data_IF_220084959880
#
_entry.id   IF_220084959880
#
_cell.length_a   1.000
_cell.length_b   1.000
_cell.length_c   1.000
_cell.angle_alpha   90.00
_cell.angle_beta   90.00
_cell.angle_gamma   90.00
#
_symmetry.space_group_name_H-M   'P 1'
#
loop_
_entity.id
_entity.type
_entity.pdbx_description
1 polymer ?
#
# COMPACT_ATOMS: atom_id res chain seq x y z
N UNK A 1 13.37 9.30 3.74
CA UNK A 1 14.76 8.31 3.09
C UNK A 1 14.74 7.40 4.02
N UNK A 2 14.49 6.20 3.53
CA UNK A 2 14.98 4.64 4.26
C UNK A 2 15.80 4.72 5.18
N UNK A 3 15.24 3.98 6.38
CA UNK A 3 16.43 3.92 7.55
C UNK A 3 17.68 3.06 6.86
N UNK A 4 18.40 3.57 7.20
CA UNK A 4 20.22 3.00 6.97
C UNK A 4 19.88 1.21 7.18
N UNK A 5 19.16 0.92 8.30
CA UNK A 5 18.98 -0.64 8.60
C UNK A 5 18.59 -1.42 7.25
N UNK A 6 17.35 -0.77 6.51
CA UNK A 6 16.83 -1.46 5.56
C UNK A 6 17.57 -1.57 4.37
N UNK A 7 18.34 -0.48 4.14
CA UNK A 7 19.04 -0.28 3.37
C UNK A 7 20.34 -1.54 3.02
N UNK A 8 20.72 -1.27 4.03
CA UNK A 8 21.88 -2.64 4.66
C UNK A 8 21.25 -4.07 4.24
N UNK A 9 19.92 -4.31 4.75
CA UNK A 9 19.41 -5.58 4.51
C UNK A 9 18.95 -5.61 3.21
N UNK A 10 18.34 -4.60 2.33
CA UNK A 10 18.36 -4.84 0.71
C UNK A 10 19.63 -5.29 0.24
N UNK A 11 20.85 -4.51 0.78
CA UNK A 11 21.93 -4.89 -0.16
C UNK A 11 23.02 -6.42 0.30
N UNK A 12 22.42 -6.97 1.20
CA UNK A 12 22.58 -8.21 2.09
C UNK A 12 21.72 -9.03 1.14
N UNK A 13 20.52 -8.67 0.49
CA UNK A 13 19.82 -9.84 -0.33
C UNK A 13 20.08 -9.80 -1.71
N UNK A 14 20.52 -8.63 -1.88
CA UNK A 14 20.91 -8.47 -3.38
C UNK A 14 23.05 -9.13 -3.60
N UNK A 15 23.54 -9.60 -2.33
CA UNK A 15 24.45 -10.63 -2.30
C UNK A 15 24.59 -12.07 -2.19
N UNK A 16 23.23 -12.14 -2.11
CA UNK A 16 23.39 -13.98 -2.11
C UNK A 16 24.20 -14.59 -3.09
N UNK A 17 25.36 -14.92 -2.96
CA UNK A 17 26.10 -16.21 -3.08
C UNK A 17 25.70 -16.75 -4.23
N UNK A 18 25.86 -16.90 -5.86
CA UNK A 18 25.59 -17.61 -7.16
C UNK A 18 26.26 -19.17 -6.46
N UNK A 19 26.39 -19.60 -5.72
CA UNK A 19 26.88 -20.79 -5.23
C UNK A 19 26.24 -21.86 -4.20
N UNK A 20 25.24 -21.44 -3.40
CA UNK A 20 24.23 -22.33 -2.77
C UNK A 20 23.11 -22.50 -3.65
N UNK A 21 22.10 -24.00 -3.48
CA UNK A 21 21.01 -24.25 -3.70
C UNK A 21 20.15 -23.22 -4.34
N UNK A 22 19.59 -23.53 -5.50
CA UNK A 22 18.73 -22.68 -6.65
C UNK A 22 17.87 -21.82 -5.27
N UNK A 23 17.32 -21.26 -5.16
CA UNK A 23 16.65 -20.11 -4.01
C UNK A 23 15.20 -21.10 -3.91
N UNK A 24 15.02 -21.76 -3.33
CA UNK A 24 13.40 -22.28 -3.57
C UNK A 24 12.19 -21.17 -3.88
N UNK A 25 11.98 -21.74 -5.40
CA UNK A 25 10.63 -21.01 -5.34
C UNK A 25 9.43 -20.68 -5.38
N UNK A 26 8.87 -20.25 -4.34
CA UNK A 26 8.03 -20.75 -3.29
C UNK A 26 6.78 -20.69 -4.48
N UNK A 27 5.75 -21.21 -4.02
CA UNK A 27 4.49 -21.14 -4.80
C UNK A 27 3.80 -19.68 -4.57
N UNK A 28 2.78 -19.51 -5.65
CA UNK A 28 1.70 -18.45 -5.16
C UNK A 28 1.07 -18.70 -3.45
N UNK A 29 0.63 -20.11 -3.43
CA UNK A 29 0.02 -19.95 -1.95
C UNK A 29 1.12 -19.69 -0.70
N UNK A 30 2.50 -20.26 -0.75
CA UNK A 30 3.02 -20.32 0.35
C UNK A 30 3.14 -18.48 0.27
N UNK A 31 3.50 -18.15 -0.82
CA UNK A 31 3.64 -16.09 -0.79
C UNK A 31 2.61 -15.70 0.22
N UNK A 32 1.24 -16.08 -0.77
CA UNK A 32 -0.22 -15.31 -0.14
C UNK A 32 -0.05 -15.46 1.49
N UNK A 33 0.13 -17.01 1.73
CA UNK A 33 0.23 -17.66 3.21
C UNK A 33 0.95 -16.49 4.15
N UNK A 34 2.41 -16.47 3.44
CA UNK A 34 3.53 -16.11 4.03
C UNK A 34 3.22 -14.03 4.95
N UNK A 35 2.45 -13.50 3.31
CA UNK A 35 2.43 -12.38 3.82
C UNK A 35 1.41 -12.04 4.30
N UNK A 36 0.42 -12.81 4.26
CA UNK A 36 -1.33 -12.50 5.11
C UNK A 36 -0.76 -13.19 6.86
N UNK A 37 0.17 -13.88 6.94
CA UNK A 37 0.78 -13.94 8.31
C UNK A 37 1.41 -13.45 8.84
N UNK A 38 2.26 -12.21 8.12
CA UNK A 38 3.03 -11.11 8.57
C UNK A 38 2.06 -9.87 9.23
N UNK A 39 0.55 -9.86 8.09
CA UNK A 39 0.14 -8.88 8.18
C UNK A 39 -1.32 -9.20 9.24
N UNK A 40 -1.25 -10.25 9.52
CA UNK A 40 -1.83 -11.10 11.02
C UNK A 40 -1.17 -10.21 12.25
N UNK A 41 0.27 -10.81 12.16
CA UNK A 41 1.14 -11.19 12.94
C UNK A 41 1.30 -9.63 13.38
N UNK A 42 1.41 -8.31 12.59
CA UNK A 42 1.59 -7.33 13.01
C UNK A 42 0.37 -6.81 13.50
N UNK A 43 -0.96 -6.82 12.98
CA UNK A 43 -1.96 -6.30 13.76
C UNK A 43 -1.87 -7.06 14.99
N UNK A 44 -1.98 -8.16 15.25
CA UNK A 44 -2.15 -8.63 16.98
C UNK A 44 -0.94 -8.15 17.55
N UNK A 45 0.06 -7.65 17.10
CA UNK A 45 1.17 -6.52 18.05
C UNK A 45 0.35 -5.84 17.98
N UNK A 46 -0.51 -4.71 17.53
CA UNK A 46 -1.19 -3.48 17.16
C UNK A 46 -2.12 -3.83 18.37
N UNK A 47 -2.49 -4.65 18.56
CA UNK A 47 -4.04 -5.00 19.34
C UNK A 47 -3.51 -5.32 20.64
N UNK A 48 -2.68 -5.84 20.66
CA UNK A 48 -1.97 -5.89 22.47
C UNK A 48 -1.27 -4.99 22.80
N UNK A 49 -0.69 -3.70 21.76
CA UNK A 49 -0.10 -2.65 22.28
C UNK A 49 -1.40 -1.34 22.75
N UNK A 50 -1.97 -1.40 21.87
CA UNK A 50 -3.11 -1.25 22.07
C UNK A 50 -4.15 -0.91 23.54
N UNK A 51 -4.30 -2.38 23.79
CA UNK A 51 -5.01 -2.81 25.11
C UNK A 51 -4.08 -2.09 26.23
N UNK A 52 -2.53 -2.72 25.91
CA UNK A 52 -2.11 -2.23 27.31
C UNK A 52 -1.61 -1.23 27.80
N UNK A 53 -1.36 -0.09 26.82
CA UNK A 53 -1.21 1.31 26.67
C UNK A 53 -1.99 2.27 26.85
N UNK A 54 -3.35 2.10 25.75
CA UNK A 54 -4.31 2.97 25.82
C UNK A 54 -5.98 2.41 26.41
N UNK A 55 -6.08 0.99 25.70
CA UNK A 55 -7.57 0.90 26.69
C UNK A 55 -7.49 0.06 28.26
N UNK A 56 -6.13 -0.02 29.01
CA UNK A 56 -5.88 -0.31 30.47
C UNK A 56 -5.95 1.49 31.00
N UNK A 57 -5.43 2.33 30.42
CA UNK A 57 -5.53 3.81 30.79
C UNK A 57 -7.13 4.46 30.84
N UNK A 58 -7.84 3.72 29.83
CA UNK A 58 -9.18 4.23 29.47
C UNK A 58 -10.06 3.96 30.61
N UNK A 59 -10.17 2.34 31.11
CA UNK A 59 -10.75 1.68 32.29
C UNK A 59 -10.09 1.95 33.64
N UNK A 60 -9.01 2.62 33.22
CA UNK A 60 -8.67 3.25 34.92
C UNK A 60 -9.52 4.51 35.39
N UNK A 61 -9.18 5.47 34.04
CA UNK A 61 -9.78 6.39 34.33
C UNK A 61 -11.44 6.68 34.25
N UNK A 62 -11.46 5.83 33.78
CA UNK A 62 -13.31 5.70 33.79
C UNK A 62 -13.63 5.19 35.29
N UNK A 63 -12.98 4.24 35.89
CA UNK A 63 -13.17 3.85 37.42
C UNK A 63 -12.77 4.63 38.40
N UNK A 64 -12.25 6.01 38.23
CA UNK A 64 -11.80 6.76 39.00
C UNK A 64 -12.78 7.61 39.01
N UNK A 65 -13.43 7.93 37.93
CA UNK A 65 -14.23 9.20 38.04
C UNK A 65 -15.89 8.69 38.15
N UNK A 66 -16.05 7.29 38.01
CA UNK A 66 -17.07 6.96 38.68
C UNK A 66 -16.87 6.70 40.42
N UNK A 67 -15.95 6.28 40.87
CA UNK A 67 -15.82 6.69 42.16
C UNK A 67 -16.19 7.91 42.45
N UNK A 68 -15.59 8.80 41.60
CA UNK A 68 -15.48 10.40 42.61
C UNK A 68 -16.87 10.95 42.53
N UNK A 69 -17.75 10.48 41.30
CA UNK A 69 -19.00 11.01 40.83
C UNK A 69 -19.94 10.63 41.52
N UNK A 70 -20.10 9.25 41.77
CA UNK A 70 -20.91 8.01 42.46
C UNK A 70 -21.80 7.62 41.25
N UNK A 71 -21.64 7.76 39.77
CA UNK A 71 -22.49 7.91 39.01
C UNK A 71 -21.69 6.63 37.64
N UNK A 72 -22.59 6.13 37.52
CA UNK A 72 -22.16 5.08 36.48
C UNK A 72 -21.69 5.64 34.61
N UNK A 73 -20.90 5.11 34.28
CA UNK A 73 -20.46 5.77 32.96
C UNK A 73 -21.01 4.67 31.76
N UNK A 74 -21.16 5.11 30.65
CA UNK A 74 -21.74 4.92 29.60
C UNK A 74 -20.45 4.32 29.16
N UNK A 75 -20.15 3.36 28.11
CA UNK A 75 -19.26 2.74 27.81
C UNK A 75 -18.38 3.61 26.92
N UNK A 76 -17.10 4.15 26.30
CA UNK A 76 -16.63 5.07 26.38
C UNK A 76 -16.21 4.59 24.73
N UNK A 77 -16.13 5.69 24.17
CA UNK A 77 -15.74 5.10 22.59
C UNK A 77 -14.33 4.86 22.83
N UNK A 78 -14.05 3.99 21.67
CA UNK A 78 -12.23 3.64 22.02
C UNK A 78 -11.38 4.35 21.30
N UNK A 79 -10.33 5.19 22.05
CA UNK A 79 -9.91 6.16 21.67
C UNK A 79 -8.97 5.73 19.88
N UNK A 80 -8.65 7.09 19.55
CA UNK A 80 -8.04 6.92 17.96
C UNK A 80 -7.18 6.28 18.48
N UNK A 81 -6.46 4.90 17.52
CA UNK A 81 -4.96 4.58 17.17
C UNK A 81 -4.62 5.21 16.02
N UNK A 82 -2.93 5.06 15.59
CA UNK A 82 -2.19 5.16 14.60
C UNK A 82 -2.46 3.82 13.72
N UNK A 83 -2.78 4.22 12.23
CA UNK A 83 -2.68 3.05 11.13
C UNK A 83 -1.91 3.44 10.18
N UNK A 84 -1.66 2.30 9.55
CA UNK A 84 -0.88 2.62 8.01
C UNK A 84 -1.65 1.54 6.90
N UNK A 85 -1.60 2.26 5.86
CA UNK A 85 -1.51 1.31 4.93
C UNK A 85 -0.11 0.54 4.23
N UNK A 86 -0.39 -0.01 3.65
CA UNK A 86 0.83 -1.22 2.77
C UNK A 86 1.04 -1.87 1.70
N UNK A 87 1.71 -1.60 0.51
CA UNK A 87 1.81 -2.56 -0.65
C UNK A 87 3.31 -2.97 -0.56
N UNK A 88 3.26 -4.44 -0.33
CA UNK A 88 4.45 -5.02 -0.22
C UNK A 88 4.63 -5.55 -2.03
N UNK A 89 5.58 -5.84 -2.65
CA UNK A 89 5.89 -6.37 -3.38
C UNK A 89 6.80 -7.51 -3.50
N UNK A 90 7.09 -8.68 -3.78
CA UNK A 90 7.68 -9.64 -4.18
C UNK A 90 8.05 -10.68 -4.94
N UNK A 91 9.49 -10.20 -5.51
CA UNK A 91 10.07 -11.11 -6.53
C UNK A 91 10.76 -12.71 -6.25
N UNK A 92 10.01 -13.49 -6.93
CA UNK A 92 10.41 -14.52 -6.29
C UNK A 92 10.73 -15.52 -8.06
N UNK A 93 11.77 -15.55 -7.77
CA UNK A 93 12.63 -16.41 -9.36
C UNK A 93 11.67 -15.32 -10.48
N UNK A 94 10.99 -15.87 -11.66
CA UNK A 94 10.36 -15.02 -12.54
C UNK A 94 9.16 -14.86 -11.96
N UNK A 95 8.21 -15.02 -10.66
CA UNK A 95 7.13 -14.78 -10.42
C UNK A 95 7.05 -13.31 -10.02
N UNK A 96 6.08 -12.58 -9.75
CA UNK A 96 5.59 -11.23 -8.90
C UNK A 96 4.57 -11.35 -8.13
N UNK A 97 4.31 -11.12 -6.90
CA UNK A 97 3.43 -11.29 -6.00
C UNK A 97 3.76 -9.30 -5.23
N UNK A 98 2.28 -8.67 -5.22
CA UNK A 98 1.90 -7.58 -4.98
C UNK A 98 0.74 -8.19 -4.30
N UNK A 99 0.80 -7.44 -2.43
CA UNK A 99 -0.14 -8.00 -1.69
C UNK A 99 0.04 -6.49 -0.82
N UNK A 100 -1.61 -5.88 -0.81
CA UNK A 100 -1.79 -4.82 -0.27
C UNK A 100 -2.91 -4.21 0.66
N UNK A 101 -2.71 -3.27 1.60
CA UNK A 101 -4.03 -2.76 2.49
C UNK A 101 -4.05 -1.41 2.45
N UNK A 102 -5.01 -0.68 2.43
CA UNK A 102 -5.20 0.57 2.18
C UNK A 102 -5.36 1.25 0.37
N UNK A 103 -4.76 2.55 0.46
CA UNK A 103 -4.68 3.03 -0.79
C UNK A 103 -3.63 3.62 -1.43
N UNK A 104 -2.63 3.25 -1.08
CA UNK A 104 -1.08 3.42 -1.48
C UNK A 104 -1.32 2.22 -2.79
N UNK A 105 -1.10 2.75 -4.15
CA UNK A 105 -1.31 2.06 -5.76
C UNK A 105 0.12 1.48 -5.84
N UNK A 106 0.01 0.02 -6.52
CA UNK A 106 1.07 -0.16 -7.61
C UNK A 106 0.48 0.20 -9.45
N UNK A 107 1.23 -0.27 -9.93
CA UNK A 107 0.81 0.58 -11.22
C UNK A 107 1.84 0.26 -12.24
N UNK A 108 2.16 -0.83 -13.05
CA UNK A 108 2.51 -1.30 -14.32
C UNK A 108 2.50 -0.55 -15.31
N UNK A 109 3.69 -0.48 -15.48
CA UNK A 109 3.95 -0.11 -16.95
C UNK A 109 4.23 -1.27 -17.99
N UNK A 110 3.26 -1.34 -19.17
CA UNK A 110 3.78 -2.80 -20.33
C UNK A 110 3.29 -2.17 -21.49
N UNK A 111 4.37 -2.42 -22.17
CA UNK A 111 4.19 -2.21 -23.58
C UNK A 111 3.00 -3.29 -24.34
N UNK A 112 2.16 -2.24 -24.99
CA UNK A 112 1.17 -3.25 -25.75
C UNK A 112 1.72 -3.80 -27.13
N UNK A 113 1.22 -5.05 -27.81
CA UNK A 113 2.10 -5.77 -28.26
C UNK A 113 2.20 -5.09 -29.87
N UNK A 114 0.93 -4.07 -30.41
CA UNK A 114 1.03 -3.35 -31.57
C UNK A 114 1.15 -1.96 -31.71
N UNK A 115 1.40 -0.91 -30.31
CA UNK A 115 1.59 0.52 -30.73
C UNK A 115 2.70 0.90 -30.08
N UNK A 116 3.90 0.23 -29.58
CA UNK A 116 5.39 0.42 -29.32
C UNK A 116 4.60 1.51 -27.90
N UNK A 117 3.89 2.03 -27.42
CA UNK A 117 3.36 2.93 -26.38
C UNK A 117 3.07 1.97 -25.58
N UNK A 118 3.53 2.51 -23.57
CA UNK A 118 3.04 2.45 -22.87
C UNK A 118 1.67 2.69 -22.37
N UNK A 119 1.20 1.35 -21.48
CA UNK A 119 -0.31 1.69 -20.95
C UNK A 119 0.11 1.33 -19.67
N UNK A 120 -0.79 2.02 -18.32
CA UNK A 120 -0.82 1.67 -17.46
C UNK A 120 -1.55 0.57 -17.20
N UNK A 121 -1.17 -0.53 -16.68
CA UNK A 121 -1.93 -1.05 -15.87
C UNK A 121 -2.17 -1.29 -14.43
N UNK A 122 -3.14 -1.10 -13.61
CA UNK A 122 -3.01 -0.99 -12.49
C UNK A 122 -2.90 -2.20 -11.49
N UNK A 123 -1.90 -2.89 -10.93
CA UNK A 123 -1.85 -4.30 -9.59
C UNK A 123 -2.58 -4.02 -8.55
N UNK A 124 -2.98 -2.80 -8.19
CA UNK A 124 -3.76 -2.94 -7.32
C UNK A 124 -5.14 -2.52 -7.05
N UNK A 125 -5.98 -2.22 -6.88
CA UNK A 125 -7.25 -1.69 -6.25
C UNK A 125 -7.58 -1.12 -4.66
N UNK A 126 -7.99 0.30 -4.94
CA UNK A 126 -7.68 1.32 -3.54
C UNK A 126 -8.81 0.62 -2.71
N UNK A 127 -8.32 0.79 -1.03
CA UNK A 127 -9.29 0.44 -0.58
C UNK A 127 -9.82 1.49 0.55
N UNK A 128 -10.23 2.11 0.12
CA UNK A 128 -11.06 3.60 0.58
C UNK A 128 -12.69 3.67 0.37
N UNK A 129 -12.99 4.63 0.87
CA UNK A 129 -14.70 5.27 0.97
C UNK A 129 -14.56 5.63 -0.57
N UNK A 130 -13.36 6.24 -1.16
CA UNK A 130 -14.18 6.96 -2.47
C UNK A 130 -13.96 6.24 -3.56
N UNK A 131 -13.52 4.80 -3.50
CA UNK A 131 -13.03 3.69 -4.25
C UNK A 131 -14.78 2.97 -4.32
N UNK A 132 -14.87 2.85 -3.41
CA UNK A 132 -16.34 1.86 -2.75
C UNK A 132 -17.59 2.73 -3.13
N UNK A 133 -17.60 3.79 -2.90
CA UNK A 133 -18.46 4.58 -3.22
C UNK A 133 -18.72 5.09 -4.86
N UNK A 134 -17.46 4.97 -5.51
CA UNK A 134 -17.70 4.90 -7.47
C UNK A 134 -17.76 3.15 -7.81
N UNK A 135 -17.84 2.39 -7.01
CA UNK A 135 -17.93 1.03 -7.30
C UNK A 135 -18.98 0.49 -6.23
N UNK A 136 -20.25 0.70 -6.17
CA UNK A 136 -21.20 -0.05 -4.91
C UNK A 136 -21.77 -1.45 -5.17
N UNK A 137 -20.39 -2.14 -5.81
CA UNK A 137 -20.83 -3.60 -5.61
C UNK A 137 -19.91 -4.26 -5.93
N UNK A 138 -18.64 -3.69 -5.42
CA UNK A 138 -17.52 -4.07 -4.92
C UNK A 138 -17.25 -5.25 -4.20
N UNK A 139 -16.50 -6.31 -3.47
CA UNK A 139 -16.21 -7.04 -2.64
C UNK A 139 -16.31 -6.41 -1.57
N UNK A 140 -15.30 -5.67 -1.61
CA UNK A 140 -15.44 -4.27 -0.63
C UNK A 140 -16.23 -3.72 0.00
N UNK A 141 -17.48 -3.12 -0.53
CA UNK A 141 -18.68 -3.00 -0.44
C UNK A 141 -19.48 -4.10 -0.15
N UNK A 142 -19.33 -5.00 0.01
CA UNK A 142 -20.27 -6.53 0.26
C UNK A 142 -19.39 -6.63 1.41
N UNK A 143 -18.25 -7.00 1.73
CA UNK A 143 -17.92 -7.27 3.16
C UNK A 143 -18.34 -5.65 4.51
N UNK A 144 -18.12 -4.83 4.22
CA UNK A 144 -19.01 -3.62 5.07
C UNK A 144 -20.57 -3.73 5.10
N UNK A 145 -21.15 -4.33 4.48
CA UNK A 145 -22.58 -3.95 4.37
C UNK A 145 -23.26 -4.58 5.49
N UNK A 146 -22.99 -5.59 5.68
CA UNK A 146 -23.52 -5.75 7.07
C UNK A 146 -22.90 -5.09 8.41
N UNK A 147 -22.29 -4.93 8.66
CA UNK A 147 -21.45 -3.71 9.64
C UNK A 147 -22.28 -2.45 9.46
N UNK A 148 -22.34 -2.45 11.05
CA UNK A 148 -22.62 -1.19 11.81
C UNK A 148 -21.43 -0.26 11.44
N UNK A 149 -21.59 1.26 10.20
CA UNK A 149 -21.12 2.19 9.90
C UNK A 149 -21.69 3.42 9.23
N UNK A 150 -21.36 4.59 9.36
CA UNK A 150 -21.90 5.76 8.83
C UNK A 150 -20.69 6.14 7.81
N UNK A 151 -21.16 7.08 6.72
CA UNK A 151 -20.46 7.72 5.75
C UNK A 151 -20.08 9.04 6.07
N UNK A 152 -19.51 9.73 6.14
CA UNK A 152 -19.18 11.40 6.29
C UNK A 152 -18.03 11.67 5.29
N UNK A 153 -18.79 12.63 4.26
CA UNK A 153 -17.86 12.44 3.41
C UNK A 153 -17.15 11.15 2.55
N UNK A 154 -15.70 11.41 2.88
CA UNK A 154 -14.93 10.37 1.98
C UNK A 154 -14.01 9.59 3.40
N UNK A 155 -15.00 9.37 4.32
CA UNK A 155 -14.99 9.45 5.93
C UNK A 155 -16.00 7.48 6.03
N UNK A 156 -15.29 7.13 6.94
CA UNK A 156 -16.31 6.28 7.95
C UNK A 156 -15.86 6.77 9.17
N UNK A 157 -17.31 6.20 9.96
CA UNK A 157 -17.52 6.53 11.42
C UNK A 157 -18.38 5.38 12.06
N UNK A 158 -17.89 4.90 13.04
CA UNK A 158 -18.64 3.73 13.99
C UNK A 158 -18.86 4.20 15.28
N UNK A 159 -20.04 3.53 15.82
CA UNK A 159 -20.48 3.75 17.40
C UNK A 159 -19.08 3.45 18.26
N UNK A 160 -18.26 2.29 18.41
CA UNK A 160 -17.20 2.02 19.02
C UNK A 160 -16.35 2.40 18.91
N UNK A 161 -15.79 3.77 18.27
CA UNK A 161 -14.33 4.03 18.14
C UNK A 161 -14.43 5.54 17.51
N UNK A 162 -13.64 6.49 18.72
CA UNK A 162 -13.47 7.34 18.55
C UNK A 162 -12.58 7.88 16.73
N UNK A 163 -13.22 9.32 16.34
CA UNK A 163 -12.47 9.77 14.97
C UNK A 163 -13.09 9.08 13.80
N UNK A 164 -12.44 9.39 12.65
CA UNK A 164 -12.96 9.05 11.32
C UNK A 164 -11.87 8.44 10.47
N UNK A 165 -11.86 7.83 9.80
CA UNK A 165 -10.76 6.51 8.82
C UNK A 165 -11.70 6.76 7.52
N UNK A 166 -10.69 7.00 6.08
CA UNK A 166 -11.19 6.79 4.95
C UNK A 166 -11.01 5.74 4.20
N UNK A 167 -9.78 4.43 4.58
CA UNK A 167 -9.19 3.92 4.20
C UNK A 167 -10.45 2.18 5.05
N UNK A 168 -10.38 1.45 4.37
CA UNK A 168 -11.43 0.21 4.58
C UNK A 168 -10.56 -1.08 5.16
N UNK A 169 -9.46 -1.11 4.73
CA UNK A 169 -8.35 -1.78 4.84
C UNK A 169 -6.88 -1.03 5.82
N UNK A 170 -6.26 -1.40 6.50
CA UNK A 170 -5.24 -1.29 7.06
C UNK A 170 -4.31 -2.25 8.13
N UNK A 171 -3.10 -1.89 8.66
CA UNK A 171 -2.74 -2.00 10.23
C UNK A 171 -2.63 -0.90 11.34
N UNK A 172 -2.73 -1.66 12.43
CA UNK A 172 -3.53 -0.54 13.18
C UNK A 172 -4.41 -0.32 13.68
N UNK A 173 -5.21 0.68 13.69
CA UNK A 173 -6.36 1.08 13.75
C UNK A 173 -7.53 0.92 14.22
N UNK A 174 -6.91 0.13 15.35
CA UNK A 174 -7.84 -1.06 16.26
C UNK A 174 -8.73 -0.69 16.60
N UNK A 175 -9.14 0.49 17.18
CA UNK A 175 -10.61 0.87 17.53
C UNK A 175 -11.60 -0.02 16.36
N UNK A 176 -11.07 0.68 14.85
CA UNK A 176 -11.48 0.17 13.57
C UNK A 176 -11.83 -1.03 13.08
N UNK A 177 -10.69 -2.33 13.10
CA UNK A 177 -10.76 -3.53 13.39
C UNK A 177 -11.56 -3.83 14.22
N UNK A 178 -11.64 -3.60 15.59
CA UNK A 178 -12.93 -4.24 16.32
C UNK A 178 -14.38 -3.94 15.92
N UNK A 179 -14.49 -2.82 15.07
CA UNK A 179 -15.91 -2.49 14.33
C UNK A 179 -16.37 -3.62 13.07
N UNK A 180 -14.83 -4.42 12.71
CA UNK A 180 -14.62 -5.20 11.60
C UNK A 180 -14.53 -4.12 10.14
N UNK A 181 -15.44 -3.38 10.36
CA UNK A 181 -14.63 -1.80 9.08
C UNK A 181 -13.94 -1.73 8.64
N UNK A 182 -12.86 -1.79 9.10
CA UNK A 182 -11.56 -2.24 8.77
C UNK A 182 -10.89 -3.69 8.85
N UNK A 183 -10.44 -4.17 8.16
CA UNK A 183 -9.14 -5.79 7.91
C UNK A 183 -7.82 -5.44 7.53
N UNK A 184 -7.36 -6.37 8.37
CA UNK A 184 -5.54 -6.42 8.08
C UNK A 184 -5.72 -7.79 6.79
N UNK A 185 -6.74 -7.84 6.49
CA UNK A 185 -6.75 -8.95 5.24
C UNK A 185 -6.08 -8.77 3.75
N UNK A 186 -4.95 -8.84 3.40
CA UNK A 186 -4.96 -8.01 2.14
C UNK A 186 -5.35 -8.58 0.52
N UNK A 187 -5.45 -7.49 -0.04
CA UNK A 187 -5.68 -8.69 -1.56
C UNK A 187 -4.28 -8.70 -2.29
N UNK A 188 -4.36 -9.62 -2.94
CA UNK A 188 -3.18 -9.84 -3.85
C UNK A 188 -3.49 -9.79 -5.25
N UNK A 189 -2.40 -9.47 -6.28
CA UNK A 189 -1.77 -9.71 -7.50
C UNK A 189 -1.13 -10.64 -7.61
N UNK A 190 -0.87 -11.71 -8.80
CA UNK A 190 -0.26 -12.62 -8.96
C UNK A 190 0.51 -12.88 -9.78
N UNK A 191 1.13 -12.67 -10.60
CA UNK A 191 1.87 -13.28 -12.17
C UNK A 191 2.57 -14.55 -11.66
N UNK A 192 3.18 -15.53 -12.36
CA UNK A 192 3.89 -16.50 -12.59
C UNK A 192 5.43 -15.51 -13.30
N UNK A 193 5.25 -15.11 -14.07
CA UNK A 193 5.98 -14.77 -15.36
C UNK A 193 5.67 -12.63 -15.37
N UNK A 194 7.34 -12.62 -15.07
CA UNK A 194 7.63 -10.87 -14.87
C UNK A 194 7.55 -10.92 -16.93
N UNK A 195 7.92 -11.71 -17.25
CA UNK A 195 8.50 -11.48 -18.89
C UNK A 195 6.79 -11.32 -19.35
N UNK A 196 5.93 -12.00 -19.13
CA UNK A 196 4.94 -12.24 -19.89
C UNK A 196 4.10 -11.04 -19.36
N UNK A 197 4.52 -9.99 -18.44
CA UNK A 197 3.87 -8.65 -18.18
C UNK A 197 4.01 -7.59 -18.93
N UNK A 198 4.89 -8.03 -20.37
CA UNK A 198 5.22 -7.20 -20.84
C UNK A 198 6.40 -5.67 -19.89
N UNK A 199 6.35 -5.70 -18.80
CA UNK A 199 6.96 -4.53 -18.31
C UNK A 199 7.91 -3.78 -18.44
N UNK A 200 7.53 -2.35 -18.21
CA UNK A 200 8.94 -1.66 -18.51
C UNK A 200 9.31 -1.21 -17.11
N UNK A 201 8.29 -0.61 -16.32
CA UNK A 201 8.85 -0.66 -14.99
C UNK A 201 7.77 -0.53 -14.14
N UNK A 202 7.52 -0.45 -12.74
CA UNK A 202 6.44 -0.40 -11.83
C UNK A 202 6.53 0.57 -11.20
N UNK A 203 5.12 1.39 -10.39
CA UNK A 203 5.39 2.61 -9.81
C UNK A 203 4.09 1.91 -8.66
N UNK A 204 5.24 2.46 -7.46
CA UNK A 204 4.48 2.21 -6.41
C UNK A 204 4.29 3.22 -5.64
N UNK A 205 3.58 3.67 -4.85
CA UNK A 205 3.51 5.12 -3.91
C UNK A 205 1.95 5.60 -3.07
N UNK A 206 2.28 5.88 -2.18
CA UNK A 206 1.36 6.67 -1.37
C UNK A 206 0.05 7.37 -2.34
N UNK A 207 -0.86 7.69 -1.52
CA UNK A 207 -2.13 8.28 -1.99
C UNK A 207 -1.62 10.18 -2.17
N UNK A 208 -0.36 10.35 -1.74
CA UNK A 208 -0.14 11.81 -1.81
C UNK A 208 0.19 12.01 -3.31
N UNK A 209 1.15 11.05 -4.09
CA UNK A 209 1.24 10.68 -5.45
C UNK A 209 -0.07 11.18 -6.13
N UNK A 210 -0.59 10.13 -6.03
CA UNK A 210 -1.91 9.07 -6.97
C UNK A 210 -3.59 10.26 -6.86
N UNK A 211 -3.41 10.88 -5.39
CA UNK A 211 -4.28 12.02 -5.43
C UNK A 211 -4.41 13.24 -6.54
N UNK A 212 -2.89 13.34 -6.89
CA UNK A 212 -2.97 14.52 -7.89
C UNK A 212 -1.94 13.31 -9.60
N UNK A 213 -2.30 12.51 -9.55
CA UNK A 213 -1.79 11.71 -10.55
C UNK A 213 -2.82 10.78 -11.08
N UNK A 214 -3.34 10.99 -12.36
CA UNK A 214 -4.09 9.50 -12.75
C UNK A 214 -2.84 8.38 -13.25
N UNK A 215 -3.28 7.02 -13.38
CA UNK A 215 -1.94 5.70 -13.92
C UNK A 215 -1.26 6.00 -14.65
N UNK A 216 -2.10 6.66 -16.02
CA UNK A 216 -1.62 7.29 -17.68
C UNK A 216 -0.60 8.02 -17.30
N UNK A 217 -0.76 9.62 -16.52
CA UNK A 217 -0.08 10.48 -16.03
C UNK A 217 1.47 10.01 -15.85
N UNK A 218 1.01 8.96 -14.62
CA UNK A 218 2.32 9.27 -13.87
C UNK A 218 3.16 7.90 -14.56
N UNK A 219 2.82 7.31 -15.45
CA UNK A 219 3.59 6.08 -16.68
C UNK A 219 4.26 7.17 -17.98
N UNK A 220 2.99 8.33 -18.18
CA UNK A 220 3.50 9.24 -19.32
C UNK A 220 5.02 9.98 -18.70
N UNK A 221 4.31 10.20 -17.65
CA UNK A 221 5.53 11.21 -17.19
C UNK A 221 7.11 10.06 -17.05
N UNK A 222 6.68 8.85 -16.35
CA UNK A 222 7.76 8.43 -15.94
C UNK A 222 8.79 8.29 -17.37
N UNK A 223 7.82 8.11 -18.25
CA UNK A 223 8.33 7.26 -19.90
C UNK A 223 9.34 8.41 -20.30
N UNK A 224 8.41 10.10 -20.70
CA UNK A 224 9.05 11.16 -20.93
C UNK A 224 10.24 11.39 -20.34
N UNK A 225 10.84 11.20 -18.88
CA UNK A 225 11.79 11.30 -18.13
C UNK A 225 12.50 10.35 -18.39
N UNK A 226 12.46 9.46 -18.58
CA UNK A 226 13.67 8.32 -18.94
C UNK A 226 13.88 8.80 -20.27
N UNK A 227 12.85 8.45 -21.26
CA UNK A 227 13.51 8.37 -22.73
C UNK A 227 14.27 7.45 -23.18
N UNK A 228 15.08 7.76 -23.79
CA UNK A 228 16.59 7.15 -24.45
C UNK A 228 17.66 6.90 -23.23
N UNK A 229 17.41 7.50 -22.43
CA UNK A 229 18.34 7.65 -21.74
C UNK A 229 18.95 6.43 -20.64
N UNK A 230 20.21 5.77 -20.13
CA UNK A 230 20.68 5.04 -19.85
C UNK A 230 19.84 5.00 -18.46
N UNK A 231 19.28 3.65 -17.77
CA UNK A 231 18.63 3.91 -16.32
C UNK A 231 19.37 3.52 -15.45
N UNK A 232 20.01 4.12 -14.79
CA UNK A 232 20.63 3.99 -13.55
C UNK A 232 19.77 4.36 -12.15
N UNK A 233 20.29 3.38 -10.91
CA UNK A 233 19.62 4.19 -9.91
C UNK A 233 19.76 5.56 -9.15
N UNK A 234 20.76 6.36 -9.51
CA UNK A 234 20.70 7.81 -9.13
C UNK A 234 19.79 8.60 -10.10
N UNK A 235 19.98 8.13 -11.73
CA UNK A 235 18.37 8.37 -12.35
C UNK A 235 17.24 8.36 -12.47
N UNK A 236 17.30 6.90 -11.38
CA UNK A 236 15.51 6.79 -11.59
C UNK A 236 15.43 7.78 -10.04
N UNK A 237 15.90 8.03 -8.51
CA UNK A 237 16.01 8.48 -7.96
C UNK A 237 15.66 10.54 -8.07
N UNK A 238 16.64 10.82 -9.20
CA UNK A 238 16.33 12.00 -9.99
C UNK A 238 14.57 11.86 -10.44
N UNK A 239 13.88 10.72 -11.10
CA UNK A 239 13.15 10.62 -11.46
C UNK A 239 11.53 10.75 -10.42
N UNK A 240 11.71 10.41 -9.11
CA UNK A 240 11.26 10.21 -8.05
C UNK A 240 11.22 11.65 -7.52
N UNK A 241 12.11 12.06 -7.56
CA UNK A 241 12.46 13.75 -6.77
C UNK A 241 11.08 14.37 -8.14
N UNK A 242 11.36 14.13 -9.14
CA UNK A 242 10.53 15.01 -10.33
C UNK A 242 8.99 14.75 -10.31
N UNK A 243 8.87 13.25 -9.99
CA UNK A 243 7.20 12.96 -9.67
C UNK A 243 6.74 14.01 -8.23
N UNK A 244 7.47 13.63 -7.43
CA UNK A 244 6.66 13.70 -5.82
C UNK A 244 7.00 15.69 -6.29
N UNK A 245 8.19 16.39 -7.04
CA UNK A 245 8.37 17.93 -7.16
C UNK A 245 6.61 18.20 -8.15
N UNK A 246 6.09 17.60 -8.72
CA UNK A 246 5.15 17.64 -9.86
C UNK A 246 3.52 17.79 -9.22
N UNK A 247 3.83 16.35 -8.43
CA UNK A 247 2.84 16.34 -7.12
C UNK A 247 2.72 17.06 -6.39
N UNK A 248 3.55 17.73 -5.70
CA UNK A 248 3.25 18.76 -5.19
C UNK A 248 3.21 20.78 -5.64
N UNK A 249 3.93 20.66 -6.57
CA UNK A 249 3.23 21.91 -8.21
C UNK A 249 1.51 21.70 -8.43
N UNK A 250 0.94 20.34 -8.33
CA UNK A 250 -0.46 20.40 -8.67
C UNK A 250 -1.19 20.41 -7.35
N UNK A 251 -0.61 20.06 -6.20
CA UNK A 251 -1.53 20.11 -4.81
C UNK A 251 -1.77 21.90 -5.03
N UNK A 252 -0.73 22.72 -5.11
CA UNK A 252 -0.56 24.06 -4.93
C UNK A 252 -1.37 24.11 -5.77
N UNK A 253 -1.37 24.52 -6.96
CA UNK A 253 -2.00 24.95 -8.32
C UNK A 253 -3.80 24.65 -7.99
N UNK A 254 -4.14 23.38 -7.29
CA UNK A 254 -5.65 22.51 -7.56
C UNK A 254 -6.13 23.09 -6.14
N UNK A 255 -5.60 23.82 -5.13
CA UNK A 255 -5.58 24.04 -3.82
C UNK A 255 -6.19 22.75 -2.82
N UNK A 256 -5.55 21.47 -3.05
CA UNK A 256 -5.54 20.48 -2.54
C UNK A 256 -5.01 20.14 -1.31
N UNK A 257 -5.54 19.28 -0.46
CA UNK A 257 -4.46 18.60 0.43
C UNK A 257 -3.25 18.55 0.21
N UNK A 258 -2.26 18.74 0.98
CA UNK A 258 -1.14 18.16 0.51
C UNK A 258 -0.53 16.95 1.69
N UNK A 259 0.14 15.49 1.40
CA UNK A 259 0.24 14.75 1.89
C UNK A 259 1.47 14.33 1.86
N UNK A 260 2.41 13.12 2.43
CA UNK A 260 3.11 13.00 2.26
C UNK A 260 3.67 12.12 1.19
N UNK A 261 4.64 12.43 0.89
CA UNK A 261 4.64 11.35 -0.64
C UNK A 261 5.82 10.40 -0.62
N UNK A 262 5.63 9.49 -0.67
CA UNK A 262 6.34 8.62 -1.11
C UNK A 262 6.37 7.52 -1.94
N UNK A 263 7.64 7.47 -3.25
CA UNK A 263 7.61 6.85 -4.50
C UNK A 263 8.40 6.02 -4.82
N UNK A 264 8.20 4.68 -5.35
CA UNK A 264 9.16 3.46 -5.21
C UNK A 264 8.73 3.08 -7.26
N UNK A 265 10.10 2.96 -7.42
CA UNK A 265 10.01 2.97 -8.63
C UNK A 265 10.80 1.00 -9.19
N UNK A 266 10.04 0.32 -9.67
CA UNK A 266 11.27 -0.43 -10.32
C UNK A 266 11.17 -0.98 -11.24
N UNK A 267 12.27 -0.77 -12.17
CA UNK A 267 12.75 -0.94 -13.47
C UNK A 267 13.18 -1.92 -14.12
N UNK A 268 12.49 -2.54 -15.68
CA UNK A 268 12.92 -3.85 -15.87
C UNK A 268 13.70 -3.52 -17.10
N UNK A 269 15.40 -4.59 -16.41
CA UNK A 269 16.13 -4.17 -17.31
C UNK A 269 15.36 -5.12 -18.30
N UNK A 270 15.47 -4.94 -20.07
CA UNK A 270 15.47 -5.59 -21.20
C UNK A 270 16.74 -6.14 -21.20
N UNK A 271 17.03 -7.08 -21.51
CA UNK A 271 18.18 -7.23 -22.38
C UNK A 271 18.14 -7.56 -24.02
N UNK A 272 18.56 -6.72 -24.88
CA UNK A 272 18.41 -6.52 -26.05
C UNK A 272 18.82 -7.99 -26.77
N UNK A 273 17.79 -8.62 -27.90
CA UNK A 273 17.85 -9.61 -28.51
C UNK A 273 19.97 -9.66 -29.20
N UNK A 274 20.37 -10.50 -28.69
CA UNK A 274 21.73 -10.47 -29.61
C UNK A 274 21.54 -11.22 -30.57
N UNK A 275 21.58 -10.25 -32.05
CA UNK A 275 21.10 -11.90 -33.54
C UNK A 275 22.73 -11.53 -33.41
N UNK A 276 23.27 -12.80 -33.49
CA UNK A 276 24.68 -13.14 -34.03
C UNK A 276 23.68 -14.06 -35.64
N UNK A 277 24.26 -13.89 -36.70
CA UNK A 277 24.49 -14.53 -37.68
C UNK A 277 25.55 -14.88 -38.43
N UNK A 278 25.97 -16.08 -38.53
CA UNK A 278 26.95 -16.68 -38.84
C UNK A 278 27.15 -16.73 -40.51
#
# INVERSE_FOLDING_TARGET
ALPEAYKAKLMELSNINENDELPVVLSEEHLKKAMSDVFATFQDECDVDYEETVMKRVHEMKREMEESTGEELDDIPMPADAGTTSTILVLNGDSLLVGWLGDSRAVLARQEEDEGALIAAPLTSDHNVNFIKKTPGSPEMQRMKPLEHEFFGNHLIVPQADGMIQVTRSLGDVPFHRSGVVTHEPDFFYSASVKELHARFLIMASDGLWDHFTDNEAVRFLEEFIGEKPVTEGFLLEAIEAMENKAKELAIANKAKRDDIVVFILYFKRKEPVLSVA
#
